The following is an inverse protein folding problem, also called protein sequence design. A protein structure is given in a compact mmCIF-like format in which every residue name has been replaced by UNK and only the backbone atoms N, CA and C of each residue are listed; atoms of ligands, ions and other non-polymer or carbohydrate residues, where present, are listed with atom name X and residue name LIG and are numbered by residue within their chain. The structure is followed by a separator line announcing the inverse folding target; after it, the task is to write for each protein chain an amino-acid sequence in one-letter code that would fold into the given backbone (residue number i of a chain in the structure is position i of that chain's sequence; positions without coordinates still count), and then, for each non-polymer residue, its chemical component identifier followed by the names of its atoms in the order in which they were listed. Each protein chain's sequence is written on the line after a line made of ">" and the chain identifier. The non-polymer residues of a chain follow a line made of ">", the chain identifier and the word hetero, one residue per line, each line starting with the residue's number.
data_IF_282996981698
#
_entry.id   IF_282996981698
#
_cell.length_a   1.000
_cell.length_b   1.000
_cell.length_c   1.000
_cell.angle_alpha   90.00
_cell.angle_beta   90.00
_cell.angle_gamma   90.00
#
_symmetry.space_group_name_H-M   'P 1'
#
loop_
_entity.id
_entity.type
_entity.pdbx_description
1 polymer ?
#
# COMPACT_ATOMS: atom_id res chain seq x y z
N UNK A 1 7.98 9.91 0.25
CA UNK A 1 8.65 11.05 -0.14
C UNK A 1 10.30 10.63 -0.40
N UNK A 2 10.96 10.43 -1.30
CA UNK A 2 12.34 10.50 -1.80
C UNK A 2 13.17 10.36 -0.65
N UNK A 3 13.58 11.60 0.29
CA UNK A 3 13.87 12.00 1.05
C UNK A 3 13.66 10.86 3.17
N UNK A 4 12.26 10.48 3.11
CA UNK A 4 11.75 9.89 3.89
C UNK A 4 12.16 8.13 3.89
N UNK A 5 12.19 7.59 4.97
CA UNK A 5 12.29 5.80 4.98
C UNK A 5 11.17 5.44 4.18
N UNK A 6 11.20 4.22 3.77
CA UNK A 6 9.89 3.52 3.34
C UNK A 6 9.19 3.07 4.37
N UNK A 7 7.70 3.24 4.40
CA UNK A 7 6.78 3.10 5.25
C UNK A 7 7.17 1.59 6.27
N UNK A 8 7.76 0.52 5.18
CA UNK A 8 8.40 -0.82 5.75
C UNK A 8 9.18 -0.49 6.78
N UNK A 9 10.20 0.49 6.55
CA UNK A 9 11.21 0.72 7.27
C UNK A 9 11.61 1.89 8.37
N UNK A 10 10.33 2.88 8.13
CA UNK A 10 9.79 3.31 9.37
C UNK A 10 9.39 2.66 10.68
N UNK A 11 8.40 1.48 10.05
CA UNK A 11 7.38 0.84 10.85
C UNK A 11 8.50 -0.02 11.40
N UNK A 12 9.45 -0.60 10.84
CA UNK A 12 10.57 -1.97 11.63
C UNK A 12 11.21 -1.04 12.15
N UNK A 13 11.94 -0.49 12.01
CA UNK A 13 13.33 0.15 12.95
C UNK A 13 13.25 1.73 13.17
N UNK A 14 12.57 2.74 13.01
CA UNK A 14 12.33 4.07 13.38
C UNK A 14 11.41 4.53 13.81
N UNK A 15 10.09 3.78 14.49
CA UNK A 15 8.64 3.73 14.42
C UNK A 15 8.88 3.73 15.97
N UNK A 16 8.81 4.60 17.17
CA UNK A 16 8.29 4.25 18.32
C UNK A 16 6.98 3.78 18.29
N UNK A 17 7.31 2.73 19.91
CA UNK A 17 6.44 2.35 19.75
C UNK A 17 4.73 3.23 20.67
N UNK A 18 5.05 4.53 20.33
CA UNK A 18 3.72 5.15 20.65
C UNK A 18 3.53 5.49 19.29
N UNK A 19 3.99 6.12 18.43
CA UNK A 19 3.63 6.18 16.81
C UNK A 19 2.97 4.80 16.62
N UNK A 20 3.51 3.63 16.59
CA UNK A 20 2.53 2.43 16.20
C UNK A 20 1.39 2.22 16.92
N UNK A 21 1.38 2.42 18.23
CA UNK A 21 0.21 2.18 19.12
C UNK A 21 -0.52 3.39 18.62
N UNK A 22 -0.21 4.44 18.26
CA UNK A 22 -1.23 5.52 17.80
C UNK A 22 -1.74 5.40 16.27
N UNK A 23 -1.14 4.90 15.43
CA UNK A 23 -2.00 4.57 13.85
C UNK A 23 -2.59 3.33 14.55
N UNK A 24 -2.14 2.18 15.04
CA UNK A 24 -3.13 0.98 15.28
C UNK A 24 -4.42 1.66 15.68
N UNK A 25 -4.08 2.09 17.00
CA UNK A 25 -5.76 3.05 17.63
C UNK A 25 -6.41 3.96 15.97
N UNK A 26 -5.88 4.46 15.19
CA UNK A 26 -6.19 4.84 14.31
C UNK A 26 -7.17 3.83 13.51
N UNK A 27 -6.55 3.17 12.70
CA UNK A 27 -6.93 2.21 12.28
C UNK A 27 -7.92 1.32 12.64
N UNK A 28 -8.06 1.06 14.09
CA UNK A 28 -8.91 0.01 15.11
C UNK A 28 -10.17 0.46 15.05
N UNK A 29 -10.12 2.15 14.35
CA UNK A 29 -11.52 2.93 14.90
C UNK A 29 -12.36 2.25 14.59
N UNK A 30 -13.57 1.16 15.21
CA UNK A 30 -15.15 0.55 15.06
C UNK A 30 -15.45 0.85 13.88
N UNK A 31 -15.74 0.23 12.63
CA UNK A 31 -16.80 -0.25 12.02
C UNK A 31 -17.72 -0.80 12.93
N UNK A 32 -19.12 0.20 13.37
CA UNK A 32 -20.20 -0.66 14.17
C UNK A 32 -20.02 -1.94 13.79
N UNK A 33 -19.82 -3.19 14.14
CA UNK A 33 -20.28 -4.64 14.29
C UNK A 33 -19.25 -5.73 14.15
N UNK A 34 -17.80 -5.19 14.08
CA UNK A 34 -17.66 -6.35 13.93
C UNK A 34 -16.49 -6.64 15.09
N UNK A 35 -16.93 -7.82 15.91
CA UNK A 35 -16.64 -8.36 17.37
C UNK A 35 -15.34 -9.08 17.40
N UNK A 36 -14.94 -9.56 16.13
CA UNK A 36 -13.38 -9.91 16.49
C UNK A 36 -12.30 -9.20 15.92
N UNK A 37 -11.93 -8.32 16.47
CA UNK A 37 -10.87 -7.88 16.93
C UNK A 37 -9.51 -8.71 17.00
N UNK A 38 -8.57 -8.74 16.54
CA UNK A 38 -7.44 -10.11 16.32
C UNK A 38 -6.61 -9.22 17.81
N UNK A 39 -6.46 -9.90 18.81
CA UNK A 39 -5.95 -9.51 19.72
C UNK A 39 -4.48 -8.61 19.42
N UNK A 40 -4.03 -7.95 20.55
CA UNK A 40 -3.16 -6.57 20.48
C UNK A 40 -1.89 -7.27 19.63
N UNK A 41 -1.26 -8.44 20.05
CA UNK A 41 -0.35 -9.14 19.40
C UNK A 41 -0.15 -9.49 17.95
N UNK A 42 -1.29 -9.99 17.75
CA UNK A 42 -1.43 -11.13 16.33
C UNK A 42 -1.33 -9.64 15.46
N UNK A 43 -2.51 -8.46 15.95
CA UNK A 43 -2.37 -7.45 14.70
C UNK A 43 -1.33 -6.59 14.61
N UNK A 44 -0.38 -6.72 15.62
CA UNK A 44 0.88 -6.12 15.39
C UNK A 44 2.02 -6.93 14.14
N UNK A 45 1.44 -8.42 14.67
CA UNK A 45 2.41 -9.11 13.57
C UNK A 45 1.72 -9.05 11.91
N UNK A 46 0.62 -9.08 12.21
CA UNK A 46 -0.30 -8.70 11.66
C UNK A 46 0.35 -7.47 9.99
N UNK A 47 1.03 -6.23 10.17
CA UNK A 47 1.02 -5.08 10.23
C UNK A 47 2.98 -5.19 10.18
N UNK A 48 3.65 -5.71 10.52
CA UNK A 48 4.44 -6.14 10.16
C UNK A 48 5.05 -6.70 9.02
N UNK A 49 3.88 -7.47 8.58
CA UNK A 49 4.27 -8.02 6.87
C UNK A 49 2.76 -7.26 5.98
N UNK A 50 2.34 -6.50 6.11
CA UNK A 50 1.65 -5.72 5.75
C UNK A 50 1.14 -3.89 5.24
N UNK A 51 1.89 -3.53 6.50
CA UNK A 51 1.89 -2.28 7.08
C UNK A 51 2.08 -1.42 5.82
N UNK A 52 2.52 -1.22 4.71
CA UNK A 52 2.54 -0.50 3.55
C UNK A 52 1.46 -0.46 3.15
N UNK A 53 0.66 -1.52 2.60
CA UNK A 53 -0.49 -1.74 1.92
C UNK A 53 -2.13 -1.31 2.79
N UNK A 54 -1.86 -1.26 4.01
CA UNK A 54 -2.60 -0.54 4.78
C UNK A 54 -2.29 1.26 4.81
N UNK A 55 -1.17 1.41 4.80
CA UNK A 55 -0.98 2.94 4.51
C UNK A 55 -1.53 3.34 3.25
N UNK A 56 -1.39 2.43 2.19
CA UNK A 56 -1.42 2.71 0.60
C UNK A 56 -3.17 3.24 0.58
N UNK A 57 -3.86 2.05 1.26
CA UNK A 57 -5.25 1.97 1.54
C UNK A 57 -5.72 3.40 2.20
N UNK A 58 -5.09 3.63 3.31
CA UNK A 58 -5.65 5.16 3.82
C UNK A 58 -5.68 6.23 3.08
N UNK A 59 -4.26 6.07 2.56
CA UNK A 59 -3.86 7.46 1.22
C UNK A 59 -5.45 7.34 0.86
N UNK A 60 -5.55 6.48 -0.29
CA UNK A 60 -6.63 6.24 -1.41
C UNK A 60 -8.45 6.66 -0.91
N UNK A 61 -8.36 6.09 0.63
CA UNK A 61 -9.55 6.43 1.19
C UNK A 61 -9.58 8.10 1.59
N UNK A 62 -8.80 9.22 1.48
CA UNK A 62 -8.70 10.16 1.74
C UNK A 62 -9.27 11.15 0.83
N UNK A 63 -9.44 12.43 1.47
CA UNK A 63 -10.19 13.57 0.65
C UNK A 63 -9.31 13.59 -0.27
N UNK A 64 -8.08 14.03 -0.48
CA UNK A 64 -6.91 14.41 -1.15
C UNK A 64 -7.36 14.14 -2.61
N UNK A 65 -7.25 15.55 -4.03
CA UNK A 65 -7.01 14.84 -5.33
C UNK A 65 -6.62 14.52 -5.43
N UNK A 66 -5.78 14.64 -5.12
CA UNK A 66 -4.06 13.21 -5.28
C UNK A 66 -3.67 12.54 -4.07
N UNK A 67 -3.45 11.51 -4.64
CA UNK A 67 -2.86 9.99 -4.12
C UNK A 67 -1.48 9.55 -4.59
N UNK A 68 -0.05 9.50 -3.83
CA UNK A 68 1.29 9.47 -4.59
C UNK A 68 1.64 8.30 -4.02
N UNK A 69 2.01 7.38 -4.56
CA UNK A 69 2.50 6.24 -3.93
C UNK A 69 4.17 5.86 -4.29
N UNK A 70 4.86 5.98 -3.39
CA UNK A 70 6.48 5.81 -3.55
C UNK A 70 6.75 3.85 -3.97
N UNK A 71 7.41 4.24 -5.16
CA UNK A 71 7.25 2.48 -5.49
C UNK A 71 7.94 1.73 -4.52
N UNK A 72 8.74 2.11 -3.91
CA UNK A 72 9.33 0.99 -2.61
C UNK A 72 7.88 0.90 -1.82
N UNK A 73 7.30 1.38 -1.37
CA UNK A 73 6.30 0.99 -0.50
C UNK A 73 5.34 -0.26 -1.64
N UNK A 74 4.87 0.54 -2.51
CA UNK A 74 4.07 -0.30 -3.68
C UNK A 74 5.14 -1.98 -3.51
N UNK A 75 5.78 -1.93 -3.45
CA UNK A 75 6.68 -3.37 -3.88
C UNK A 75 7.55 -3.87 -2.43
N UNK A 76 6.88 -3.54 -1.14
CA UNK A 76 6.48 -2.93 0.02
C UNK A 76 8.75 -3.67 0.60
N UNK A 77 9.39 -2.66 0.00
CA UNK A 77 10.91 -2.40 -0.20
C UNK A 77 11.36 -1.54 1.49
N UNK A 78 12.87 -2.50 1.91
CA UNK A 78 13.12 -1.35 3.06
C UNK A 78 14.18 -0.72 2.84
N UNK A 79 14.66 -0.52 1.21
CA UNK A 79 15.93 0.04 0.97
C UNK A 79 15.08 1.94 0.83
N UNK A 80 15.88 2.80 1.16
CA UNK A 80 15.33 3.93 0.65
C UNK A 80 15.89 4.75 -0.28
N UNK A 81 15.47 5.72 -0.84
CA UNK A 81 16.11 6.79 -2.14
C UNK A 81 16.81 7.43 -1.64
N UNK A 82 16.96 8.50 -0.66
CA UNK A 82 17.76 9.39 -0.42
C UNK A 82 17.90 9.20 1.52
N UNK A 83 19.28 9.82 2.23
CA UNK A 83 19.16 9.69 3.58
C UNK A 83 19.88 10.92 3.51
N UNK A 84 18.94 12.65 3.65
CA UNK A 84 19.23 13.78 3.66
C UNK A 84 20.82 13.78 4.92
N UNK A 85 21.61 14.62 4.40
CA UNK A 85 22.75 14.92 5.14
C UNK A 85 24.15 13.83 5.51
N UNK A 86 23.69 12.73 4.65
CA UNK A 86 24.79 11.60 4.40
C UNK A 86 25.12 12.09 2.49
N UNK A 87 26.89 11.48 2.72
CA UNK A 87 27.55 11.69 1.60
C UNK A 87 27.48 10.07 0.54
N UNK A 88 27.30 9.92 -0.64
CA UNK A 88 27.09 8.64 -1.33
C UNK A 88 28.23 8.33 -2.30
N UNK A 89 29.62 8.61 -1.51
CA UNK A 89 30.59 7.95 -2.16
C UNK A 89 31.17 6.75 -2.48
N UNK A 90 31.76 6.60 -3.34
CA UNK A 90 32.17 5.49 -4.02
C UNK A 90 32.88 4.14 -2.74
N UNK A 91 33.95 5.09 -2.31
CA UNK A 91 34.49 4.16 -1.56
C UNK A 91 34.07 4.36 -0.14
N UNK A 92 33.12 4.61 0.21
CA UNK A 92 31.73 4.78 1.45
C UNK A 92 31.35 3.25 1.60
N UNK A 93 31.37 2.30 2.71
CA UNK A 93 30.37 1.17 2.58
C UNK A 93 29.00 1.47 3.72
N UNK A 94 28.52 2.82 3.34
CA UNK A 94 27.35 3.16 3.89
C UNK A 94 26.24 3.57 3.00
N UNK A 95 24.82 3.92 3.09
CA UNK A 95 24.12 3.80 2.46
C UNK A 95 24.23 4.75 1.43
N UNK A 96 23.77 4.11 -0.03
CA UNK A 96 24.01 4.67 -1.52
C UNK A 96 23.08 5.56 -1.35
N UNK A 97 22.93 6.92 -1.19
CA UNK A 97 21.64 7.79 -2.17
C UNK A 97 21.46 7.39 -3.60
N UNK A 98 20.07 7.48 -3.92
CA UNK A 98 19.84 7.83 -5.78
C UNK A 98 20.21 6.36 -6.29
N UNK A 99 20.40 5.55 -5.89
CA UNK A 99 20.62 4.16 -6.50
C UNK A 99 19.86 3.41 -6.45
N UNK A 100 18.38 3.26 -5.53
CA UNK A 100 17.61 2.35 -5.69
C UNK A 100 16.77 2.28 -7.26
N UNK A 101 16.76 0.94 -7.68
CA UNK A 101 16.15 0.44 -8.89
C UNK A 101 14.99 -0.76 -8.46
N UNK A 102 14.29 -0.75 -9.39
CA UNK A 102 13.40 -1.64 -9.14
C UNK A 102 13.75 -2.29 -11.29
N UNK A 103 13.23 -4.05 -10.90
CA UNK A 103 13.07 -4.70 -12.11
C UNK A 103 11.36 -4.97 -12.24
N UNK A 104 11.29 -4.69 -13.77
CA UNK A 104 9.60 -5.22 -14.02
C UNK A 104 8.85 -6.29 -13.26
N UNK A 105 9.78 -7.72 -13.46
CA UNK A 105 9.38 -8.41 -12.70
C UNK A 105 9.17 -8.40 -11.60
N UNK A 106 9.17 -7.39 -10.30
CA UNK A 106 8.79 -7.22 -9.06
C UNK A 106 7.83 -6.77 -8.97
N UNK A 107 7.56 -6.69 -10.45
CA UNK A 107 5.68 -5.82 -10.10
C UNK A 107 4.68 -6.76 -10.83
N UNK A 108 5.08 -7.78 -9.51
CA UNK A 108 3.81 -9.01 -10.12
C UNK A 108 2.64 -8.67 -10.38
N UNK A 109 1.77 -9.64 -10.93
CA UNK A 109 0.30 -9.39 -11.27
C UNK A 109 -0.56 -9.45 -10.24
N UNK A 110 -0.58 -9.61 -8.95
CA UNK A 110 -1.08 -9.62 -7.52
C UNK A 110 -0.92 -7.87 -7.49
N UNK A 111 0.31 -7.52 -7.50
CA UNK A 111 0.49 -5.77 -7.39
C UNK A 111 -0.71 -5.07 -7.89
N UNK A 112 -0.61 -5.18 -9.03
CA UNK A 112 -1.69 -4.75 -10.47
C UNK A 112 -2.37 -5.00 -10.08
N UNK A 113 -3.17 -5.64 -9.75
CA UNK A 113 -4.38 -6.10 -9.57
C UNK A 113 -5.13 -5.56 -8.42
N UNK A 114 -4.52 -5.44 -7.32
CA UNK A 114 -4.61 -4.72 -5.77
C UNK A 114 -4.46 -3.06 -6.18
N UNK A 115 -3.61 -3.03 -6.88
CA UNK A 115 -3.67 -1.50 -7.17
C UNK A 115 -4.83 -1.05 -8.09
N UNK A 116 -5.26 -1.78 -9.18
CA UNK A 116 -6.42 -1.18 -9.85
C UNK A 116 -7.86 -1.52 -9.22
N UNK A 117 -8.10 -2.44 -8.04
CA UNK A 117 -8.78 -2.39 -7.52
C UNK A 117 -9.04 -1.60 -6.63
N UNK A 118 -8.22 -1.24 -6.13
CA UNK A 118 -8.08 -0.27 -5.20
C UNK A 118 -8.76 1.22 -5.27
N UNK A 119 -7.32 1.49 -6.94
CA UNK A 119 -8.25 3.13 -7.23
C UNK A 119 -9.58 3.27 -7.87
N UNK A 120 -9.88 2.13 -8.03
CA UNK A 120 -11.87 1.89 -8.46
C UNK A 120 -12.46 1.66 -7.22
N UNK A 121 -12.08 1.07 -6.19
CA UNK A 121 -12.92 1.13 -4.84
C UNK A 121 -13.09 2.62 -4.52
N UNK A 122 -12.33 3.32 -4.41
CA UNK A 122 -12.09 4.76 -3.70
C UNK A 122 -12.29 5.62 -4.67
N UNK A 123 -12.67 5.28 -6.53
CA UNK A 123 -13.56 6.67 -6.85
C UNK A 123 -11.83 7.27 -7.42
N UNK A 124 -10.60 6.51 -7.59
CA UNK A 124 -8.92 6.97 -8.35
C UNK A 124 -8.93 6.40 -9.58
N UNK A 125 -9.93 6.22 -10.19
CA UNK A 125 -9.94 5.84 -11.65
C UNK A 125 -10.76 6.79 -12.54
N UNK A 126 -9.78 7.44 -12.92
CA UNK A 126 -11.05 8.76 -14.03
C UNK A 126 -11.38 8.10 -15.59
N UNK A 127 -10.99 6.77 -15.63
CA UNK A 127 -11.29 5.92 -16.75
C UNK A 127 -12.26 5.09 -16.60
N UNK A 128 -12.82 4.78 -15.03
CA UNK A 128 -13.72 4.04 -14.86
C UNK A 128 -15.09 4.40 -14.48
N UNK A 129 -16.00 4.12 -16.08
CA UNK A 129 -17.06 4.54 -16.25
C UNK A 129 -18.11 3.36 -15.26
N UNK A 130 -19.21 3.51 -14.25
CA UNK A 130 -19.60 2.60 -13.92
C UNK A 130 -20.80 1.84 -14.51
N UNK A 131 -21.07 2.14 -15.78
CA UNK A 131 -21.92 1.85 -16.71
C UNK A 131 -21.72 0.86 -17.31
N UNK A 132 -20.03 0.70 -18.03
CA UNK A 132 -19.74 -0.05 -18.60
C UNK A 132 -19.41 -1.55 -17.93
N UNK A 133 -19.58 -1.39 -16.47
CA UNK A 133 -19.07 -2.43 -15.43
C UNK A 133 -20.41 -3.53 -15.16
N UNK A 134 -21.32 -2.53 -15.31
CA UNK A 134 -22.78 -3.25 -15.35
C UNK A 134 -23.21 -3.93 -16.78
N UNK A 135 -22.79 -3.66 -17.06
CA UNK A 135 -22.78 -4.43 -18.96
C UNK A 135 -21.70 -5.41 -18.80
N UNK A 136 -20.63 -5.45 -18.65
CA UNK A 136 -19.90 -6.42 -18.59
C UNK A 136 -20.32 -8.10 -17.42
N UNK A 137 -20.62 -6.91 -16.35
CA UNK A 137 -21.13 -8.27 -15.34
C UNK A 137 -22.61 -8.99 -15.64
N UNK A 138 -23.37 -8.35 -16.52
CA UNK A 138 -24.17 -8.63 -17.26
C UNK A 138 -24.45 -9.54 -18.16
N UNK A 139 -23.16 -9.60 -18.99
CA UNK A 139 -22.49 -10.15 -19.88
C UNK A 139 -22.16 -11.17 -19.66
N UNK A 140 -21.40 -11.46 -18.54
CA UNK A 140 -21.25 -12.69 -18.34
C UNK A 140 -21.73 -13.77 -17.10
N UNK A 141 -23.10 -13.13 -16.25
CA UNK A 141 -23.62 -13.76 -15.98
C UNK A 141 -24.93 -14.48 -17.27
N UNK A 142 -25.05 -13.92 -18.62
CA UNK A 142 -25.89 -14.58 -19.89
C UNK A 142 -24.67 -15.33 -20.28
N UNK A 143 -23.50 -15.31 -20.68
CA UNK A 143 -22.75 -16.62 -20.95
C UNK A 143 -22.61 -17.83 -20.05
N UNK A 144 -23.01 -18.17 -19.01
CA UNK A 144 -23.32 -18.44 -17.84
C UNK A 144 -24.35 -19.47 -17.38
N UNK A 145 -25.54 -19.21 -18.14
CA UNK A 145 -26.66 -19.14 -18.34
C UNK A 145 -27.42 -20.16 -19.70
N UNK A 146 -26.65 -20.29 -20.61
CA UNK A 146 -26.61 -21.10 -21.71
C UNK A 146 -25.40 -22.45 -21.95
N UNK A 147 -25.31 -23.17 -20.76
CA UNK A 147 -24.99 -23.87 -20.31
C UNK A 147 -25.56 -25.17 -19.58
N UNK A 148 -26.60 -25.01 -19.28
CA UNK A 148 -28.00 -26.12 -18.53
C UNK A 148 -28.84 -26.63 -19.47
#
# INVERSE_FOLDING_TARGET
>A
AHDNPTILQWWTEEASDKEKHQFIDYIRRPVEGDKELINGLELEKHLDKHICWYFIQILFQSAANGAIIQMQDLLNSLTRMNIPGTESDIEYDGPQNWSWRFEWSELTFDIRIRLKELTQMYGRDLTYDKTISSEDMALKNDSTSSLQ
#
